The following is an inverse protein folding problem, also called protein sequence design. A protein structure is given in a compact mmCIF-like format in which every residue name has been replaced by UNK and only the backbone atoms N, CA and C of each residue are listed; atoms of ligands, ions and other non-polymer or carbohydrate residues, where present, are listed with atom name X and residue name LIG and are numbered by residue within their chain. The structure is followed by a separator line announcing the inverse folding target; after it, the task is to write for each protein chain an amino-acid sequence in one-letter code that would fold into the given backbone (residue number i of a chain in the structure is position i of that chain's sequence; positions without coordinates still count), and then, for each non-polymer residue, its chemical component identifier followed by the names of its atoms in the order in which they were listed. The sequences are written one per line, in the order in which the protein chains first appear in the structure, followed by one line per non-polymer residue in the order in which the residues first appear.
data_IF_662331303274
#
_entry.id   IF_662331303274
#
_cell.length_a   1.000
_cell.length_b   1.000
_cell.length_c   1.000
_cell.angle_alpha   90.00
_cell.angle_beta   90.00
_cell.angle_gamma   90.00
#
_symmetry.space_group_name_H-M   'P 1'
#
loop_
_entity.id
_entity.type
_entity.pdbx_description
1 polymer ?
#
# COMPACT_ATOMS: atom_id res chain seq x y z
N UNK A 1 15.60 -20.34 21.03
CA UNK A 1 14.25 -20.48 20.24
C UNK A 1 13.90 -18.95 20.26
N UNK A 2 14.33 -18.07 21.71
CA UNK A 2 13.32 -16.81 21.21
C UNK A 2 13.42 -15.97 20.63
N UNK A 3 14.82 -15.63 19.69
CA UNK A 3 14.99 -14.79 19.08
C UNK A 3 14.04 -14.80 17.63
N UNK A 4 13.50 -15.90 17.56
CA UNK A 4 12.56 -16.35 16.06
C UNK A 4 11.47 -15.77 16.08
N UNK A 5 11.10 -15.61 17.73
CA UNK A 5 9.39 -15.15 17.82
C UNK A 5 9.71 -13.53 17.71
N UNK A 6 10.70 -13.16 18.43
CA UNK A 6 10.61 -11.67 18.13
C UNK A 6 11.49 -11.14 16.71
N UNK A 7 11.12 -12.06 15.83
CA UNK A 7 11.60 -11.25 14.32
C UNK A 7 10.03 -11.92 13.51
N UNK A 8 9.50 -12.49 13.93
CA UNK A 8 7.85 -12.98 13.46
C UNK A 8 7.00 -11.82 14.07
N UNK A 9 7.64 -11.15 15.25
CA UNK A 9 6.68 -9.70 15.74
C UNK A 9 7.05 -8.42 15.10
N UNK A 10 8.66 -8.44 14.58
CA UNK A 10 8.76 -7.45 14.08
C UNK A 10 8.32 -6.96 12.50
N UNK A 11 8.02 -8.21 11.80
CA UNK A 11 7.76 -8.03 10.46
C UNK A 11 6.10 -8.17 10.48
N UNK A 12 5.56 -8.96 11.14
CA UNK A 12 3.76 -8.35 11.58
C UNK A 12 3.63 -6.57 11.71
N UNK A 13 4.44 -6.12 12.07
CA UNK A 13 4.49 -4.86 12.84
C UNK A 13 4.93 -4.01 11.40
N UNK A 14 5.91 -4.74 10.78
CA UNK A 14 6.03 -3.96 9.37
C UNK A 14 5.17 -4.49 8.28
N UNK A 15 4.08 -5.22 8.15
CA UNK A 15 3.28 -5.43 7.14
C UNK A 15 2.10 -4.63 7.58
N UNK A 16 1.68 -4.22 8.74
CA UNK A 16 1.02 -3.28 9.55
C UNK A 16 0.77 -2.24 9.02
N UNK A 17 2.19 -1.50 9.37
CA UNK A 17 2.74 -0.24 8.86
C UNK A 17 2.70 0.35 7.44
N UNK A 18 2.83 -0.61 6.21
CA UNK A 18 2.53 -0.67 4.68
C UNK A 18 0.75 -0.66 4.12
N UNK A 19 0.27 -1.22 5.57
CA UNK A 19 -1.09 -0.71 5.30
C UNK A 19 -1.30 0.55 5.95
N UNK A 20 -1.26 1.80 5.03
CA UNK A 20 -1.90 3.35 5.35
C UNK A 20 -2.53 3.65 6.82
N UNK A 21 -1.22 3.79 7.61
CA UNK A 21 -2.68 4.16 8.78
C UNK A 21 -3.46 3.72 9.12
N UNK A 22 -4.47 3.02 9.86
CA UNK A 22 -5.57 2.25 10.41
C UNK A 22 -6.81 2.76 9.64
N UNK A 23 -7.33 3.97 9.53
CA UNK A 23 -8.25 4.96 8.59
C UNK A 23 -8.23 5.30 7.50
N UNK A 24 -6.65 4.86 6.52
CA UNK A 24 -6.61 5.29 5.11
C UNK A 24 -6.51 3.94 4.26
N UNK A 25 -7.49 4.22 3.12
CA UNK A 25 -7.48 3.11 2.37
C UNK A 25 -7.09 3.68 0.44
N UNK A 26 -5.96 3.07 -0.08
CA UNK A 26 -5.58 3.62 -1.40
C UNK A 26 -6.93 2.91 -2.40
N UNK A 27 -6.98 3.75 -3.38
CA UNK A 27 -7.99 3.21 -4.80
C UNK A 27 -7.58 4.36 -5.75
N UNK A 28 -8.21 3.03 -7.20
CA UNK A 28 -7.89 3.36 -8.59
C UNK A 28 -8.48 5.01 -8.52
N UNK A 29 -7.85 6.03 -9.31
CA UNK A 29 -8.52 7.22 -9.01
C UNK A 29 -9.30 7.15 -10.35
N UNK A 30 -9.39 6.17 -11.33
CA UNK A 30 -9.97 6.38 -12.26
C UNK A 30 -11.12 4.84 -12.37
N UNK A 31 -11.09 3.81 -11.86
CA UNK A 31 -12.02 2.74 -11.54
C UNK A 31 -12.98 2.91 -9.99
N UNK A 32 -11.87 3.46 -8.97
CA UNK A 32 -12.67 2.97 -7.57
C UNK A 32 -12.06 1.74 -7.34
N UNK A 33 -11.30 0.54 -7.87
CA UNK A 33 -10.81 -0.08 -7.38
C UNK A 33 -9.57 -0.02 -6.07
N UNK A 34 -9.93 -1.02 -5.37
CA UNK A 34 -8.66 -1.15 -3.87
C UNK A 34 -7.32 -1.70 -4.54
N UNK A 35 -7.80 -2.56 -6.08
CA UNK A 35 -6.48 -3.49 -6.51
C UNK A 35 -5.53 -2.55 -7.23
N UNK A 36 -4.67 -1.60 -6.07
CA UNK A 36 -3.61 -0.72 -6.95
C UNK A 36 -2.22 -1.40 -6.27
N UNK A 37 -1.22 -1.29 -6.67
CA UNK A 37 -0.06 -1.39 -5.91
C UNK A 37 1.22 -0.48 -7.26
N UNK A 38 2.31 -0.37 -6.17
CA UNK A 38 3.69 0.06 -6.90
C UNK A 38 4.18 -0.93 -8.73
N UNK A 39 4.00 0.00 -9.33
CA UNK A 39 4.89 -0.81 -10.60
C UNK A 39 5.79 -1.32 -10.57
N UNK A 40 6.99 -1.14 -9.48
CA UNK A 40 8.21 -1.83 -9.19
C UNK A 40 8.59 -1.84 -7.66
N UNK A 41 9.21 -3.01 -7.36
CA UNK A 41 9.78 -3.12 -6.14
C UNK A 41 10.59 -1.91 -5.79
N UNK A 42 11.79 -0.81 -6.30
CA UNK A 42 11.78 0.14 -6.37
C UNK A 42 11.56 1.40 -7.04
N UNK A 43 10.38 1.46 -7.21
CA UNK A 43 9.91 2.83 -6.75
C UNK A 43 9.57 2.99 -5.22
N UNK A 44 9.44 4.43 -4.88
CA UNK A 44 9.76 4.68 -3.64
C UNK A 44 11.20 5.47 -3.18
N UNK A 45 12.10 4.50 -3.71
CA UNK A 45 13.47 4.30 -3.23
C UNK A 45 14.31 5.35 -4.78
N UNK A 46 15.06 4.51 -5.68
CA UNK A 46 15.04 4.61 -6.97
C UNK A 46 14.41 5.38 -8.11
N UNK A 47 13.04 5.12 -8.03
CA UNK A 47 12.33 5.55 -9.27
C UNK A 47 11.20 6.16 -8.17
N UNK A 48 10.42 7.29 -8.84
CA UNK A 48 9.22 7.99 -8.20
C UNK A 48 7.87 7.13 -8.30
N UNK A 49 7.37 7.56 -7.37
CA UNK A 49 6.12 6.32 -7.41
C UNK A 49 5.28 6.05 -8.35
N UNK A 50 4.90 5.04 -8.80
CA UNK A 50 4.02 4.91 -9.85
C UNK A 50 3.58 3.70 -9.67
N UNK A 51 1.99 3.54 -9.72
CA UNK A 51 0.54 2.79 -9.20
C UNK A 51 0.47 2.01 -11.00
N UNK A 52 0.17 0.85 -10.35
CA UNK A 52 -0.80 0.48 -11.20
C UNK A 52 -2.03 -0.29 -10.81
N UNK A 53 -3.33 -0.63 -11.51
CA UNK A 53 -4.56 -1.15 -11.30
C UNK A 53 -4.69 -2.02 -12.08
N UNK A 54 -4.75 -3.45 -11.38
CA UNK A 54 -5.12 -4.62 -11.63
C UNK A 54 -6.41 -4.77 -12.46
N UNK A 55 -7.36 -4.36 -12.06
CA UNK A 55 -8.46 -4.29 -12.87
C UNK A 55 -8.62 -3.26 -13.93
N UNK A 56 -8.42 -2.11 -14.14
CA UNK A 56 -8.61 -1.11 -15.11
C UNK A 56 -7.42 -1.24 -15.89
N UNK A 57 -6.10 -1.14 -15.66
CA UNK A 57 -5.11 -0.71 -16.35
C UNK A 57 -4.00 0.71 -15.77
N UNK A 58 -5.06 1.35 -15.16
CA UNK A 58 -4.52 2.59 -14.66
C UNK A 58 -3.03 2.12 -14.53
N UNK A 59 -1.95 3.21 -14.97
CA UNK A 59 -0.66 3.18 -14.64
C UNK A 59 -0.45 4.91 -14.25
N UNK A 60 -0.19 5.04 -13.32
CA UNK A 60 0.59 6.46 -12.75
C UNK A 60 0.74 6.81 -11.57
N UNK A 61 0.57 8.03 -11.23
CA UNK A 61 1.60 8.38 -9.70
C UNK A 61 0.58 8.90 -8.68
N UNK A 62 -1.06 8.84 -9.57
CA UNK A 62 -1.75 9.15 -8.38
C UNK A 62 -2.42 7.84 -7.99
N UNK A 63 -3.10 8.20 -6.79
CA UNK A 63 -3.77 7.25 -6.13
C UNK A 63 -5.11 8.21 -4.91
N UNK A 64 -6.09 7.49 -5.16
CA UNK A 64 -7.49 8.20 -4.61
C UNK A 64 -7.60 7.47 -2.77
N UNK A 65 -6.85 8.70 -2.22
CA UNK A 65 -7.11 8.06 -0.43
C UNK A 65 -8.18 8.68 0.19
N UNK A 66 -9.01 7.54 0.53
CA UNK A 66 -10.44 7.82 1.48
C UNK A 66 -9.66 7.30 2.96
N UNK A 67 -10.01 8.52 3.68
CA UNK A 67 -9.62 8.51 5.08
C UNK A 67 -11.83 7.75 5.66
N UNK A 68 -11.31 7.28 6.48
CA UNK A 68 -12.28 6.52 7.55
C UNK A 68 -13.12 7.16 8.41
N UNK A 69 -13.57 7.96 8.62
CA UNK A 69 -14.57 9.09 9.63
C UNK A 69 -14.91 7.89 10.86
N UNK A 70 -13.97 8.40 11.88
CA UNK A 70 -13.94 7.98 13.29
C UNK A 70 -15.66 7.82 13.77
N UNK A 71 -16.38 6.46 13.70
CA UNK A 71 -17.56 6.75 13.65
C UNK A 71 -17.86 6.81 15.30
#
# INVERSE_FOLDING_TARGET
MEKIKAFGEVLRNIKLRLSYSGNRALYCPTCGSRNVRLSSKFDVWLMPKRYVCEDCGYIGPIVLEIEAEER
#
